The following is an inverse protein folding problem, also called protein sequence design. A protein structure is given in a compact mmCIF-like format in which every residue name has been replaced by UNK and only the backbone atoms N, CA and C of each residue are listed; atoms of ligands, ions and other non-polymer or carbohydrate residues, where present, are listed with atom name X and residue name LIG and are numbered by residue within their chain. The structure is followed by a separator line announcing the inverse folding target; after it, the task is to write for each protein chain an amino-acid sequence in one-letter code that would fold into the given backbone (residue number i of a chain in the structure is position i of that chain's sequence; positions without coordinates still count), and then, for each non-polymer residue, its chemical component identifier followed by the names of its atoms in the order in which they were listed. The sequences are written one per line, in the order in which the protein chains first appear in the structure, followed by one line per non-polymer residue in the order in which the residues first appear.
data_IF_497959546997
#
_entry.id   IF_497959546997
#
_cell.length_a   1.000
_cell.length_b   1.000
_cell.length_c   1.000
_cell.angle_alpha   90.00
_cell.angle_beta   90.00
_cell.angle_gamma   90.00
#
_symmetry.space_group_name_H-M   'P 1'
#
loop_
_entity.id
_entity.type
_entity.pdbx_description
1 polymer ?
#
# COMPACT_ATOMS: atom_id res chain seq x y z
N UNK A 1 -11.37 -63.39 53.63
CA UNK A 1 -12.43 -63.56 52.35
C UNK A 1 -13.20 -62.32 52.35
N UNK A 2 -12.09 -60.79 51.98
CA UNK A 2 -12.54 -58.89 52.15
C UNK A 2 -12.15 -59.16 50.67
N UNK A 3 -13.61 -58.23 50.11
CA UNK A 3 -14.06 -58.29 48.86
C UNK A 3 -13.32 -56.81 48.55
N UNK A 4 -12.69 -56.44 47.72
CA UNK A 4 -12.09 -55.51 47.07
C UNK A 4 -13.53 -54.58 46.16
N UNK A 5 -14.35 -53.88 46.90
CA UNK A 5 -15.00 -53.57 45.93
C UNK A 5 -14.32 -52.34 45.40
N UNK A 6 -14.03 -52.33 43.84
CA UNK A 6 -13.63 -50.64 43.09
C UNK A 6 -14.92 -50.02 43.16
N UNK A 7 -14.41 -48.65 43.24
CA UNK A 7 -15.22 -47.61 43.51
C UNK A 7 -15.25 -47.28 41.55
N UNK A 8 -16.49 -47.40 41.18
CA UNK A 8 -16.65 -47.10 39.35
C UNK A 8 -16.49 -45.53 39.89
N UNK A 9 -15.45 -44.47 39.19
CA UNK A 9 -15.28 -43.36 38.60
C UNK A 9 -16.42 -42.97 37.86
N UNK A 10 -17.34 -42.48 38.63
CA UNK A 10 -18.90 -41.99 37.65
C UNK A 10 -18.14 -40.82 36.88
N UNK A 11 -17.72 -41.16 35.52
CA UNK A 11 -17.49 -40.50 34.34
C UNK A 11 -18.58 -39.47 34.00
N UNK A 12 -18.67 -38.05 34.90
CA UNK A 12 -19.68 -37.18 34.28
C UNK A 12 -19.61 -37.28 32.90
N UNK A 13 -21.00 -37.58 32.49
CA UNK A 13 -20.87 -37.51 30.77
C UNK A 13 -21.13 -36.00 30.64
N UNK A 14 -20.30 -35.45 29.47
CA UNK A 14 -20.58 -34.00 29.29
C UNK A 14 -22.07 -33.48 28.44
N UNK A 15 -22.21 -32.55 29.12
CA UNK A 15 -23.95 -31.91 28.83
C UNK A 15 -24.09 -32.32 27.01
N UNK A 16 -25.48 -32.21 27.15
CA UNK A 16 -25.52 -32.67 25.40
C UNK A 16 -25.64 -31.69 25.21
N UNK A 17 -24.65 -31.22 23.54
CA UNK A 17 -24.86 -30.11 22.60
C UNK A 17 -26.34 -29.26 22.50
N UNK A 18 -26.23 -28.09 22.92
CA UNK A 18 -27.51 -27.41 22.83
C UNK A 18 -27.96 -27.44 21.51
N UNK A 19 -29.16 -27.87 21.70
CA UNK A 19 -29.66 -28.32 20.27
C UNK A 19 -30.39 -27.04 19.74
N UNK A 20 -30.59 -26.68 18.60
CA UNK A 20 -31.00 -25.35 17.81
C UNK A 20 -29.86 -24.65 17.75
N UNK A 21 -30.39 -23.25 16.57
CA UNK A 21 -29.46 -21.94 16.19
C UNK A 21 -29.15 -21.11 17.17
N UNK A 22 -28.18 -20.86 17.63
CA UNK A 22 -27.83 -19.59 19.01
C UNK A 22 -28.05 -18.75 18.31
N UNK A 23 -28.71 -18.06 18.67
CA UNK A 23 -29.09 -16.36 18.52
C UNK A 23 -28.01 -15.72 17.50
N UNK A 24 -26.27 -15.77 18.30
CA UNK A 24 -25.62 -15.27 17.23
C UNK A 24 -25.19 -15.55 16.16
N UNK A 25 -26.05 -17.34 16.30
CA UNK A 25 -25.50 -17.92 14.36
C UNK A 25 -26.41 -17.25 13.45
N UNK A 26 -27.82 -17.11 14.19
CA UNK A 26 -28.69 -16.28 13.22
C UNK A 26 -28.62 -15.00 13.04
N UNK A 27 -28.20 -14.54 13.79
CA UNK A 27 -28.01 -12.90 13.50
C UNK A 27 -26.77 -12.90 12.29
N UNK A 28 -25.77 -13.72 12.94
CA UNK A 28 -24.17 -13.85 11.83
C UNK A 28 -24.42 -14.06 10.39
N UNK A 29 -25.60 -15.11 9.99
CA UNK A 29 -26.35 -15.85 8.83
C UNK A 29 -27.05 -14.70 7.92
N UNK A 30 -27.94 -13.63 8.87
CA UNK A 30 -28.81 -12.99 8.62
C UNK A 30 -28.14 -11.85 8.14
N UNK A 31 -26.86 -11.16 8.30
CA UNK A 31 -25.59 -10.31 8.50
C UNK A 31 -25.58 -10.63 6.79
N UNK A 32 -24.98 -11.53 6.94
CA UNK A 32 -23.75 -12.01 5.54
C UNK A 32 -25.24 -12.53 4.62
N UNK A 33 -26.48 -12.64 4.97
CA UNK A 33 -26.94 -12.40 3.78
C UNK A 33 -27.71 -11.46 3.32
N UNK A 34 -27.73 -10.34 3.60
CA UNK A 34 -27.84 -9.09 3.99
C UNK A 34 -27.01 -8.36 3.09
N UNK A 35 -25.65 -8.92 3.11
CA UNK A 35 -24.64 -8.23 2.03
C UNK A 35 -24.66 -8.85 0.98
N UNK A 36 -24.83 -10.38 1.24
CA UNK A 36 -25.06 -11.33 -0.40
C UNK A 36 -25.98 -10.13 -1.08
N UNK A 37 -27.05 -10.42 -0.79
CA UNK A 37 -28.85 -9.95 -1.39
C UNK A 37 -27.99 -8.36 -1.30
N UNK A 38 -27.53 -7.21 -1.05
CA UNK A 38 -26.92 -5.84 -1.26
C UNK A 38 -26.21 -6.18 -2.01
N UNK A 39 -25.18 -7.04 -2.12
CA UNK A 39 -24.09 -7.33 -3.30
C UNK A 39 -24.45 -7.32 -4.52
N UNK A 40 -25.72 -8.53 -4.74
CA UNK A 40 -26.20 -8.76 -6.14
C UNK A 40 -26.95 -7.84 -6.41
N UNK A 41 -27.90 -7.00 -5.36
CA UNK A 41 -28.54 -5.97 -5.83
C UNK A 41 -27.91 -4.46 -6.32
N UNK A 42 -26.80 -4.57 -6.01
CA UNK A 42 -25.38 -3.00 -6.71
C UNK A 42 -25.47 -4.00 -8.30
N UNK A 43 -25.01 -5.43 -8.41
CA UNK A 43 -24.49 -5.84 -9.70
C UNK A 43 -25.78 -5.61 -10.85
N UNK A 44 -26.59 -6.37 -10.35
CA UNK A 44 -27.85 -5.85 -11.24
C UNK A 44 -28.14 -4.37 -11.25
N UNK A 45 -28.60 -3.28 -10.58
CA UNK A 45 -28.34 -2.23 -10.76
C UNK A 45 -27.58 -1.81 -11.75
N UNK A 46 -26.15 -2.24 -11.37
CA UNK A 46 -24.88 -1.67 -12.52
C UNK A 46 -25.30 -2.40 -14.09
N UNK A 47 -26.03 -3.73 -14.45
CA UNK A 47 -26.14 -3.81 -15.48
C UNK A 47 -27.26 -3.16 -16.10
N UNK A 48 -28.40 -3.08 -15.16
CA UNK A 48 -29.71 -2.46 -15.61
C UNK A 48 -29.13 -0.88 -16.04
N UNK A 49 -28.03 -0.19 -15.05
CA UNK A 49 -27.46 1.19 -15.56
C UNK A 49 -26.81 1.31 -16.48
N UNK A 50 -26.35 0.01 -17.55
CA UNK A 50 -25.18 -0.12 -18.69
C UNK A 50 -25.94 0.93 -19.49
N UNK A 51 -24.74 1.91 -20.13
CA UNK A 51 -24.72 2.53 -20.90
C UNK A 51 -23.73 2.29 -21.96
N UNK A 52 -23.77 1.95 -23.14
CA UNK A 52 -22.97 1.61 -24.40
C UNK A 52 -21.99 3.02 -24.66
N UNK A 53 -22.65 3.58 -24.81
CA UNK A 53 -22.78 5.24 -25.66
C UNK A 53 -21.59 5.62 -24.86
N UNK A 54 -21.84 5.67 -23.40
CA UNK A 54 -21.02 6.64 -22.42
C UNK A 54 -19.66 5.71 -22.28
N UNK A 55 -19.38 4.81 -22.47
CA UNK A 55 -18.28 3.98 -22.68
C UNK A 55 -17.31 3.75 -23.60
N UNK A 56 -17.80 3.92 -24.93
CA UNK A 56 -17.16 4.17 -26.07
C UNK A 56 -16.80 5.18 -26.39
N UNK A 57 -17.49 6.59 -25.67
CA UNK A 57 -17.01 8.21 -25.82
C UNK A 57 -15.99 8.38 -24.40
N UNK A 58 -15.86 7.64 -23.51
CA UNK A 58 -15.10 7.74 -22.91
C UNK A 58 -13.27 7.03 -22.14
N UNK A 59 -13.94 5.44 -22.91
CA UNK A 59 -12.92 4.37 -22.99
C UNK A 59 -11.46 5.46 -23.21
N UNK A 60 -11.14 6.15 -24.18
CA UNK A 60 -9.56 6.17 -24.87
C UNK A 60 -9.26 7.33 -23.68
N UNK A 61 -9.96 8.15 -22.67
CA UNK A 61 -9.93 9.03 -22.01
C UNK A 61 -9.44 8.47 -20.80
N UNK A 62 -10.17 6.85 -20.42
CA UNK A 62 -9.43 6.45 -19.21
C UNK A 62 -8.45 5.76 -19.65
N UNK A 63 -8.22 5.18 -20.64
CA UNK A 63 -6.99 4.81 -20.73
C UNK A 63 -5.68 5.30 -21.14
N UNK A 64 -5.61 6.77 -21.32
CA UNK A 64 -4.52 7.70 -21.26
C UNK A 64 -4.96 7.65 -19.50
N UNK A 65 -5.39 8.36 -18.86
CA UNK A 65 -5.61 8.67 -17.65
C UNK A 65 -4.99 7.76 -16.82
N UNK A 66 -5.20 6.25 -17.38
CA UNK A 66 -4.44 4.66 -16.63
C UNK A 66 -3.03 4.98 -16.70
N UNK A 67 -2.64 5.54 -18.20
CA UNK A 67 -1.29 5.84 -18.29
C UNK A 67 -0.63 6.64 -17.39
N UNK A 68 -0.84 7.94 -17.22
CA UNK A 68 -0.76 8.81 -16.21
C UNK A 68 -0.57 8.39 -15.09
N UNK A 69 -1.51 7.84 -14.28
CA UNK A 69 -1.76 7.15 -13.15
C UNK A 69 -0.53 6.04 -12.55
N UNK A 70 -0.11 5.26 -13.46
CA UNK A 70 0.90 4.20 -13.46
C UNK A 70 2.25 4.91 -13.59
N UNK A 71 2.11 6.09 -14.42
CA UNK A 71 3.75 6.63 -14.85
C UNK A 71 4.03 7.35 -13.28
N UNK A 72 2.74 8.47 -12.82
CA UNK A 72 2.88 8.71 -11.70
C UNK A 72 3.52 7.98 -10.70
N UNK A 73 2.57 6.56 -10.18
CA UNK A 73 3.22 5.79 -9.38
C UNK A 73 4.44 5.23 -9.55
N UNK A 74 4.97 4.36 -10.76
CA UNK A 74 5.96 4.13 -11.02
C UNK A 74 7.27 4.80 -10.65
N UNK A 75 7.15 6.71 -11.65
CA UNK A 75 8.23 7.20 -10.80
C UNK A 75 8.17 7.65 -9.23
N UNK A 76 7.40 7.97 -8.34
CA UNK A 76 7.23 8.43 -7.24
C UNK A 76 7.87 6.78 -6.28
N UNK A 77 7.30 5.64 -6.90
CA UNK A 77 7.40 5.06 -6.30
C UNK A 77 9.30 4.30 -6.49
N UNK A 78 10.19 4.69 -7.67
CA UNK A 78 11.53 4.87 -8.11
C UNK A 78 12.39 5.44 -7.23
N UNK A 79 11.93 6.79 -7.59
CA UNK A 79 12.80 7.53 -6.65
C UNK A 79 11.79 7.74 -5.14
N UNK A 80 11.18 6.97 -4.85
CA UNK A 80 11.35 6.80 -3.10
C UNK A 80 11.72 5.91 -2.67
N UNK A 81 12.16 4.58 -3.76
CA UNK A 81 13.30 4.18 -3.32
C UNK A 81 14.51 3.98 -2.90
N UNK A 82 14.67 5.21 -4.06
CA UNK A 82 16.25 5.28 -4.25
C UNK A 82 16.35 6.84 -2.64
N UNK A 83 15.45 7.31 -2.68
CA UNK A 83 15.30 8.17 -1.66
C UNK A 83 15.49 7.68 0.08
N UNK A 84 15.09 6.46 0.03
CA UNK A 84 14.56 5.64 0.99
C UNK A 84 15.93 4.90 1.86
N UNK A 85 16.73 4.83 0.90
CA UNK A 85 18.04 4.19 1.06
C UNK A 85 18.81 5.05 2.05
N UNK A 86 19.59 6.16 1.72
CA UNK A 86 19.63 7.04 2.70
C UNK A 86 19.17 7.18 4.00
N UNK A 87 17.52 7.67 3.71
CA UNK A 87 16.95 7.85 5.07
C UNK A 87 17.09 6.71 6.06
N UNK A 88 16.74 5.29 5.37
CA UNK A 88 17.19 4.17 6.31
C UNK A 88 18.51 3.94 6.94
N UNK A 89 19.28 4.50 5.89
CA UNK A 89 21.00 4.58 6.75
C UNK A 89 21.30 5.47 7.63
N UNK A 90 20.36 6.26 7.64
CA UNK A 90 20.57 7.44 8.45
C UNK A 90 19.69 7.42 9.96
N UNK A 91 18.63 6.66 9.63
CA UNK A 91 17.86 6.05 10.78
C UNK A 91 18.60 4.96 11.38
N UNK A 92 19.46 4.12 11.42
CA UNK A 92 19.99 3.11 11.33
C UNK A 92 21.70 3.49 12.47
N UNK A 93 21.90 5.11 11.68
CA UNK A 93 23.34 5.06 11.94
C UNK A 93 23.54 5.43 13.95
N UNK A 94 24.39 5.19 14.30
CA UNK A 94 24.79 5.99 15.71
C UNK A 94 25.08 7.25 15.82
N UNK A 95 25.51 8.11 14.65
CA UNK A 95 25.09 9.39 14.39
C UNK A 95 23.78 10.14 15.33
N UNK A 96 23.83 10.51 16.10
CA UNK A 96 22.41 11.51 16.97
C UNK A 96 21.55 11.81 15.56
N UNK A 97 22.49 13.21 15.18
CA UNK A 97 22.28 13.94 14.54
C UNK A 97 21.90 13.43 14.00
N UNK A 98 21.83 12.55 12.61
CA UNK A 98 21.60 11.90 11.04
C UNK A 98 20.85 11.28 11.66
N UNK A 99 19.99 10.50 12.16
CA UNK A 99 19.37 9.56 13.06
C UNK A 99 18.31 10.67 13.61
N UNK A 100 18.51 11.49 14.21
CA UNK A 100 17.00 12.53 14.10
C UNK A 100 16.78 13.46 13.38
N UNK A 101 17.27 13.77 12.69
CA UNK A 101 17.11 14.21 10.75
C UNK A 101 16.40 13.42 10.73
N UNK A 102 16.36 11.71 10.16
CA UNK A 102 16.09 11.02 9.43
C UNK A 102 14.48 10.72 10.46
N UNK A 103 14.91 10.59 11.39
CA UNK A 103 13.46 10.52 12.50
C UNK A 103 12.11 11.62 12.01
N UNK A 104 12.80 12.50 12.12
CA UNK A 104 11.81 13.57 11.83
C UNK A 104 10.95 13.66 10.60
N UNK A 105 12.23 13.19 9.60
CA UNK A 105 11.48 13.53 8.39
C UNK A 105 10.38 12.09 8.77
N UNK A 106 10.77 11.01 8.83
CA UNK A 106 9.96 9.96 8.89
C UNK A 106 8.46 10.54 9.42
N UNK A 107 8.79 10.95 10.79
CA UNK A 107 7.57 11.20 10.82
C UNK A 107 6.48 12.14 10.58
N UNK A 108 7.81 12.94 10.49
CA UNK A 108 6.37 14.14 9.38
C UNK A 108 5.61 13.36 8.27
N UNK A 109 6.30 12.69 7.75
CA UNK A 109 5.76 12.24 6.08
C UNK A 109 4.88 11.11 6.12
N UNK A 110 4.79 10.10 7.32
CA UNK A 110 3.89 9.65 8.01
C UNK A 110 3.11 9.65 8.44
N UNK A 111 3.32 10.79 9.26
CA UNK A 111 2.22 11.46 10.39
C UNK A 111 1.33 12.42 9.77
N UNK A 112 1.54 12.99 8.20
CA UNK A 112 0.90 13.70 8.16
C UNK A 112 -0.31 12.93 6.75
N UNK A 113 -1.24 13.36 6.03
CA UNK A 113 -2.08 13.16 5.00
C UNK A 113 -1.50 13.26 4.12
N UNK A 114 -1.18 12.44 2.99
CA UNK A 114 -0.84 12.45 1.59
C UNK A 114 -1.34 13.67 0.70
N UNK A 115 -2.72 13.60 0.87
CA UNK A 115 -3.18 14.83 0.30
C UNK A 115 -3.07 16.31 0.78
N UNK A 116 -2.85 16.60 1.90
CA UNK A 116 -1.88 17.56 2.87
C UNK A 116 -0.54 18.30 1.97
N UNK A 117 0.03 17.20 1.69
CA UNK A 117 1.31 17.31 0.95
C UNK A 117 1.50 17.52 0.11
N UNK A 118 0.72 16.57 -0.93
CA UNK A 118 0.47 17.05 -2.73
C UNK A 118 -0.11 18.89 -2.19
N UNK A 119 -0.57 19.65 -1.61
CA UNK A 119 -1.07 21.01 -1.26
C UNK A 119 -0.40 21.78 -1.08
N UNK A 120 0.48 21.39 -0.09
CA UNK A 120 1.77 22.38 0.36
C UNK A 120 2.91 22.14 -0.41
N UNK A 121 2.82 21.27 -1.64
CA UNK A 121 3.98 21.31 -2.97
C UNK A 121 3.32 21.98 -4.09
N UNK A 122 1.93 21.66 -4.18
CA UNK A 122 1.47 22.10 -5.60
C UNK A 122 1.07 23.90 -5.10
N UNK A 123 0.30 24.14 -4.10
CA UNK A 123 0.19 25.62 -3.85
C UNK A 123 1.01 26.08 -2.97
N UNK A 124 1.33 25.60 -1.99
CA UNK A 124 2.22 25.99 -1.07
C UNK A 124 3.64 26.78 -1.56
N UNK A 125 4.24 25.78 -2.50
CA UNK A 125 5.49 26.15 -3.44
C UNK A 125 5.04 27.18 -4.12
N UNK A 126 3.78 26.96 -5.03
CA UNK A 126 3.32 27.67 -5.80
C UNK A 126 3.48 29.34 -5.56
N UNK A 127 3.17 29.30 -4.10
CA UNK A 127 3.33 30.90 -3.52
C UNK A 127 4.54 31.49 -3.31
N UNK A 128 5.54 30.54 -3.43
CA UNK A 128 6.96 30.94 -3.72
C UNK A 128 7.86 30.95 -4.76
N UNK A 129 6.92 31.44 -6.19
CA UNK A 129 7.33 31.46 -7.24
C UNK A 129 8.57 32.37 -7.52
N UNK A 130 8.25 33.78 -7.07
CA UNK A 130 9.15 34.22 -7.84
C UNK A 130 11.00 34.07 -7.11
N UNK A 131 10.40 33.42 -5.80
CA UNK A 131 11.70 32.86 -5.01
C UNK A 131 12.48 31.36 -5.73
N UNK A 132 11.66 30.42 -6.64
CA UNK A 132 11.92 29.09 -7.27
C UNK A 132 12.26 29.67 -8.55
N UNK A 133 11.58 30.88 -9.23
CA UNK A 133 12.80 31.40 -10.82
C UNK A 133 13.48 31.83 -10.24
N UNK A 134 13.96 32.81 -9.40
CA UNK A 134 15.64 33.12 -9.31
C UNK A 134 16.37 31.83 -8.43
N UNK A 135 16.08 30.97 -8.62
CA UNK A 135 16.96 29.42 -8.72
C UNK A 135 17.04 28.40 -9.60
N UNK A 136 15.95 29.08 -10.58
CA UNK A 136 15.81 28.28 -11.75
C UNK A 136 15.31 26.95 -11.85
N UNK A 137 14.06 27.05 -10.55
CA UNK A 137 13.80 25.42 -10.24
C UNK A 137 11.89 25.37 -10.66
N UNK A 138 11.53 26.70 -11.21
CA UNK A 138 9.95 27.06 -11.39
C UNK A 138 9.46 26.00 -12.86
N UNK A 139 10.71 25.65 -13.71
CA UNK A 139 10.66 24.75 -14.55
C UNK A 139 9.92 23.42 -13.89
N UNK A 140 10.44 23.29 -12.73
CA UNK A 140 9.55 22.22 -12.57
C UNK A 140 8.28 21.93 -12.06
N UNK A 141 8.52 22.93 -10.82
CA UNK A 141 7.32 23.56 -10.23
C UNK A 141 5.68 23.97 -10.37
N UNK A 142 6.32 24.59 -11.99
CA UNK A 142 4.95 24.89 -12.47
C UNK A 142 4.24 23.74 -13.17
N UNK A 143 4.44 22.24 -13.13
CA UNK A 143 3.95 21.40 -13.62
C UNK A 143 3.13 20.60 -12.48
N UNK A 144 1.64 20.71 -12.41
CA UNK A 144 1.13 19.86 -11.47
C UNK A 144 1.21 18.73 -11.52
N UNK A 145 1.95 17.66 -12.62
CA UNK A 145 2.28 16.27 -12.44
C UNK A 145 3.58 16.32 -11.81
N UNK A 146 4.83 17.15 -11.75
CA UNK A 146 6.29 16.83 -11.45
C UNK A 146 5.56 17.15 -9.40
N UNK A 147 4.59 18.17 -9.15
CA UNK A 147 4.45 18.59 -8.22
C UNK A 147 3.80 17.03 -7.27
N UNK A 148 2.89 16.40 -8.17
CA UNK A 148 2.36 15.05 -8.14
C UNK A 148 3.37 13.87 -7.53
N UNK A 149 4.25 13.84 -8.10
CA UNK A 149 5.54 12.89 -8.54
C UNK A 149 6.18 13.26 -7.14
N UNK A 150 6.65 14.93 -6.96
CA UNK A 150 7.82 15.11 -6.00
C UNK A 150 6.83 14.69 -4.52
N UNK A 151 5.47 14.76 -4.12
CA UNK A 151 4.98 15.17 -3.12
C UNK A 151 4.43 13.39 -2.76
N UNK A 152 4.58 12.51 -3.80
CA UNK A 152 4.46 10.92 -3.53
C UNK A 152 5.69 10.38 -3.20
N UNK A 153 7.27 10.90 -4.14
CA UNK A 153 8.23 10.77 -3.47
C UNK A 153 9.05 10.69 -2.09
N UNK A 154 8.42 12.00 -1.73
CA UNK A 154 8.99 12.25 -0.43
C UNK A 154 7.58 11.19 0.41
N UNK A 155 6.76 11.11 0.10
CA UNK A 155 5.75 10.22 0.82
C UNK A 155 6.10 8.81 0.88
N UNK A 156 6.22 8.38 0.07
CA UNK A 156 6.95 6.84 -0.23
C UNK A 156 8.18 6.77 0.22
N UNK A 157 9.08 7.53 0.35
CA UNK A 157 10.23 7.09 0.61
C UNK A 157 10.49 7.04 2.18
N UNK A 158 9.89 7.87 2.74
CA UNK A 158 9.54 7.57 4.02
C UNK A 158 8.69 6.27 4.91
N UNK A 159 8.07 5.52 4.41
CA UNK A 159 7.18 4.65 3.89
C UNK A 159 8.21 3.67 4.07
N UNK A 160 8.96 3.72 2.81
CA UNK A 160 9.77 2.81 2.27
C UNK A 160 10.93 2.52 2.89
N UNK A 161 11.58 3.79 3.46
CA UNK A 161 12.45 3.42 4.50
C UNK A 161 12.26 2.86 6.17
N UNK A 162 11.00 2.58 6.44
CA UNK A 162 10.96 2.26 7.61
C UNK A 162 10.51 0.90 7.27
N UNK A 163 9.73 0.55 6.76
CA UNK A 163 9.94 -0.96 5.68
C UNK A 163 11.19 -1.45 5.62
N UNK A 164 12.16 -1.18 4.93
CA UNK A 164 13.65 -1.46 4.68
C UNK A 164 14.32 -1.54 6.30
N UNK A 165 14.22 -0.95 7.09
CA UNK A 165 14.51 -0.62 8.43
C UNK A 165 14.14 -1.64 9.05
N UNK A 166 12.75 -2.37 9.30
CA UNK A 166 12.12 -3.02 9.79
C UNK A 166 12.58 -4.41 9.26
N UNK A 167 12.48 -4.58 7.83
CA UNK A 167 13.48 -5.36 7.31
C UNK A 167 15.10 -5.88 8.09
N UNK A 168 15.51 -5.15 7.76
CA UNK A 168 16.78 -5.56 8.60
C UNK A 168 16.89 -5.51 9.46
N UNK A 169 16.57 -5.29 10.30
CA UNK A 169 16.35 -5.11 11.90
C UNK A 169 15.79 -6.61 12.42
N UNK A 170 14.62 -7.07 11.55
CA UNK A 170 14.04 -8.49 11.45
C UNK A 170 15.22 -9.66 11.37
N UNK A 171 16.45 -9.36 10.54
CA UNK A 171 17.21 -10.52 10.52
C UNK A 171 18.05 -11.08 11.90
N UNK A 172 18.45 -12.25 12.38
CA UNK A 172 18.14 -12.55 13.28
C UNK A 172 19.48 -12.09 13.64
N UNK A 173 20.42 -11.86 15.12
CA UNK A 173 21.48 -11.52 15.58
C UNK A 173 22.32 -12.20 15.46
N UNK A 174 21.92 -13.75 15.32
CA UNK A 174 23.02 -14.66 14.94
C UNK A 174 23.98 -14.67 13.32
N UNK A 175 23.56 -14.25 12.57
CA UNK A 175 23.37 -14.21 11.19
C UNK A 175 25.03 -12.84 11.56
N UNK A 176 24.60 -11.74 12.00
CA UNK A 176 25.54 -10.74 12.40
C UNK A 176 26.69 -11.80 13.05
N UNK A 177 26.66 -12.30 14.23
CA UNK A 177 27.83 -12.80 15.27
C UNK A 177 28.12 -14.06 13.76
N UNK A 178 27.10 -14.44 13.37
CA UNK A 178 28.56 -15.46 12.39
C UNK A 178 29.07 -14.99 11.19
N UNK A 179 28.66 -13.60 10.66
CA UNK A 179 29.51 -13.32 9.97
C UNK A 179 30.92 -12.43 10.48
N UNK A 180 30.70 -11.98 11.79
CA UNK A 180 31.70 -11.14 12.53
C UNK A 180 32.76 -12.51 13.28
N UNK A 181 32.03 -13.72 13.19
CA UNK A 181 33.06 -14.52 13.23
C UNK A 181 34.20 -15.00 12.55
N UNK A 182 33.68 -15.10 11.06
CA UNK A 182 34.34 -15.03 10.10
C UNK A 182 35.09 -14.40 9.75
N UNK A 183 35.24 -12.89 10.27
CA UNK A 183 36.27 -11.69 10.02
C UNK A 183 35.56 -11.23 8.79
N UNK A 184 34.34 -11.36 8.47
CA UNK A 184 33.68 -10.50 7.21
C UNK A 184 33.47 -8.79 7.67
N UNK A 185 34.33 -8.11 6.91
CA UNK A 185 33.64 -6.63 7.29
C UNK A 185 32.09 -6.19 7.60
N UNK A 186 31.75 -5.04 8.25
CA UNK A 186 30.62 -4.99 8.47
C UNK A 186 29.49 -4.25 6.79
N UNK A 187 30.40 -3.77 5.98
CA UNK A 187 30.01 -3.64 4.47
C UNK A 187 29.35 -4.65 3.54
N UNK A 188 30.42 -5.58 3.94
CA UNK A 188 30.07 -7.30 3.15
C UNK A 188 29.25 -8.18 4.46
N UNK A 189 29.19 -7.88 5.21
CA UNK A 189 28.26 -8.12 6.14
C UNK A 189 26.59 -8.00 5.75
N UNK A 190 26.46 -6.80 5.53
CA UNK A 190 25.43 -5.86 5.51
C UNK A 190 25.04 -6.23 4.23
N UNK A 191 25.49 -6.25 2.92
CA UNK A 191 25.66 -6.63 1.46
C UNK A 191 25.08 -8.16 1.12
N UNK A 192 25.77 -8.95 1.39
CA UNK A 192 26.07 -10.32 1.10
C UNK A 192 24.99 -11.47 2.23
N UNK A 193 24.82 -11.24 3.13
CA UNK A 193 24.59 -11.82 4.56
C UNK A 193 22.86 -11.01 4.60
N UNK A 194 23.25 -9.77 5.13
CA UNK A 194 21.79 -9.31 6.00
C UNK A 194 20.84 -8.90 4.81
N UNK A 195 21.12 -8.04 3.42
CA UNK A 195 20.36 -6.93 2.76
C UNK A 195 19.60 -8.52 1.63
N UNK A 196 19.74 -9.73 1.07
CA UNK A 196 19.48 -10.31 0.55
C UNK A 196 18.42 -11.30 1.38
N UNK A 197 18.51 -11.47 3.12
CA UNK A 197 17.69 -12.23 3.85
C UNK A 197 16.31 -11.11 3.99
N UNK A 198 17.20 -9.81 4.19
CA UNK A 198 15.83 -8.70 4.88
C UNK A 198 15.21 -8.37 3.06
N UNK A 199 15.55 -8.13 2.20
CA UNK A 199 14.60 -7.80 1.16
C UNK A 199 13.64 -8.97 1.03
N UNK A 200 13.59 -10.85 0.75
CA UNK A 200 12.64 -11.72 1.55
C UNK A 200 11.53 -11.31 2.19
N UNK A 201 12.26 -10.52 3.26
CA UNK A 201 10.94 -10.33 4.45
C UNK A 201 10.20 -8.59 4.24
N UNK A 202 11.11 -7.84 3.18
CA UNK A 202 10.64 -6.42 3.33
C UNK A 202 9.64 -6.72 1.40
N UNK A 203 9.47 -7.36 1.16
CA UNK A 203 8.87 -8.12 -0.18
C UNK A 203 7.29 -8.18 -0.22
N UNK A 204 6.80 -8.27 1.37
CA UNK A 204 5.26 -8.36 0.95
C UNK A 204 4.77 -6.70 2.01
N UNK A 205 5.39 -6.18 2.91
CA UNK A 205 5.29 -4.65 3.22
C UNK A 205 5.23 -3.84 1.31
N UNK A 206 6.58 -4.03 0.73
CA UNK A 206 6.73 -3.08 -0.22
C UNK A 206 5.35 -3.37 -1.33
N UNK A 207 5.16 -4.57 -1.14
CA UNK A 207 3.78 -4.77 -2.02
C UNK A 207 2.58 -3.84 -1.53
N UNK A 208 2.29 -4.12 -0.25
CA UNK A 208 0.97 -3.36 0.00
C UNK A 208 1.34 -1.83 -0.18
N UNK A 209 2.42 -1.25 0.43
CA UNK A 209 2.76 0.07 -0.11
C UNK A 209 2.56 0.42 -1.41
N UNK A 210 2.95 -0.16 -2.56
CA UNK A 210 2.55 0.35 -4.11
C UNK A 210 1.15 -0.32 -4.52
N UNK A 211 0.27 -1.11 -3.26
CA UNK A 211 -1.63 -0.81 -3.79
C UNK A 211 -1.79 0.46 -3.14
N UNK A 212 -1.05 1.21 -1.94
CA UNK A 212 -1.62 1.96 -1.21
C UNK A 212 -1.27 3.34 -2.32
N UNK A 213 0.15 3.31 -2.99
CA UNK A 213 -0.11 4.44 -3.85
C UNK A 213 -0.92 4.33 -4.87
N UNK A 214 -1.35 2.94 -5.31
CA UNK A 214 -2.34 2.75 -6.90
C UNK A 214 -3.43 3.73 -5.91
N UNK A 215 -4.04 3.28 -5.03
CA UNK A 215 -5.17 3.67 -4.61
C UNK A 215 -4.89 5.42 -4.16
N UNK A 216 -3.80 5.51 -3.50
CA UNK A 216 -3.15 7.11 -3.23
C UNK A 216 -3.34 7.86 -4.04
N UNK A 217 -2.93 7.39 -5.45
CA UNK A 217 -2.71 8.37 -6.38
C UNK A 217 -3.95 9.60 -7.60
N UNK A 218 -5.40 8.55 -7.33
CA UNK A 218 -6.44 9.16 -7.36
C UNK A 218 -6.81 10.55 -6.78
N UNK A 219 -5.96 11.17 -6.11
CA UNK A 219 -5.64 12.44 -5.24
C UNK A 219 -5.27 13.28 -5.91
N UNK A 220 -4.41 13.29 -6.92
CA UNK A 220 -3.64 13.99 -7.65
C UNK A 220 -4.81 14.73 -8.82
N UNK A 221 -6.10 14.00 -9.24
CA UNK A 221 -7.29 14.78 -9.72
C UNK A 221 -7.19 16.13 -9.22
N UNK A 222 -7.34 16.15 -7.93
CA UNK A 222 -7.84 17.68 -7.37
C UNK A 222 -6.80 18.59 -7.69
N UNK A 223 -5.35 18.30 -7.84
CA UNK A 223 -4.37 19.45 -8.32
C UNK A 223 -4.18 19.41 -10.01
N UNK A 224 -5.04 19.33 -10.27
CA UNK A 224 -5.67 19.36 -12.09
C UNK A 224 -4.62 18.40 -12.42
N UNK A 225 -4.47 17.25 -12.34
CA UNK A 225 -3.60 16.08 -13.00
C UNK A 225 -4.97 15.23 -13.51
N UNK A 226 -4.74 15.11 -15.18
CA UNK A 226 -5.82 14.35 -15.50
C UNK A 226 -5.07 12.82 -15.75
N UNK A 227 -4.97 12.22 -14.44
CA UNK A 227 -5.60 10.81 -13.70
C UNK A 227 -6.09 10.26 -14.41
N UNK A 228 -6.43 8.69 -13.91
CA UNK A 228 -7.23 8.39 -14.07
C UNK A 228 -8.81 8.66 -13.40
N UNK A 229 -8.82 8.85 -12.35
CA UNK A 229 -9.77 9.74 -11.35
C UNK A 229 -9.98 11.23 -11.73
N UNK A 230 -9.22 11.87 -12.46
CA UNK A 230 -9.23 12.97 -13.18
C UNK A 230 -10.06 12.99 -14.38
N UNK A 231 -9.37 12.16 -15.21
CA UNK A 231 -10.35 11.64 -16.33
C UNK A 231 -12.40 11.52 -15.94
N UNK A 232 -12.35 10.52 -15.41
CA UNK A 232 -13.88 10.41 -14.45
C UNK A 232 -14.48 11.65 -13.78
N UNK A 233 -13.90 12.51 -13.46
CA UNK A 233 -14.45 13.84 -12.82
C UNK A 233 -14.65 14.93 -13.83
N UNK A 234 -14.15 14.61 -15.13
CA UNK A 234 -14.10 15.54 -16.45
C UNK A 234 -15.50 15.33 -17.18
N UNK A 235 -15.39 13.36 -17.11
CA UNK A 235 -16.47 12.95 -17.96
C UNK A 235 -17.72 13.18 -17.16
N UNK A 236 -17.57 12.58 -15.54
CA UNK A 236 -18.55 13.16 -14.86
C UNK A 236 -19.72 14.27 -15.01
N UNK A 237 -18.50 15.49 -14.71
CA UNK A 237 -18.67 17.08 -14.96
C UNK A 237 -19.61 17.29 -16.56
N UNK A 238 -19.50 16.75 -17.04
CA UNK A 238 -20.29 16.89 -18.84
C UNK A 238 -21.13 15.92 -18.83
N UNK A 239 -21.32 15.12 -18.34
CA UNK A 239 -22.41 13.63 -18.75
C UNK A 239 -23.63 13.61 -17.47
N UNK A 240 -22.98 14.13 -16.32
CA UNK A 240 -23.81 13.95 -15.06
C UNK A 240 -24.10 12.22 -14.83
N UNK A 241 -23.28 11.42 -15.40
CA UNK A 241 -23.68 10.46 -15.36
C UNK A 241 -22.74 9.46 -14.15
N UNK A 242 -22.88 8.89 -13.13
CA UNK A 242 -22.48 8.58 -12.06
C UNK A 242 -21.66 6.89 -12.59
N UNK A 243 -22.09 6.57 -13.98
CA UNK A 243 -20.97 5.44 -14.64
C UNK A 243 -19.88 5.93 -14.83
N UNK A 244 -18.89 7.42 -15.21
CA UNK A 244 -17.92 7.59 -14.56
C UNK A 244 -16.94 7.27 -13.46
N UNK A 245 -17.87 6.94 -12.10
CA UNK A 245 -17.46 6.53 -11.42
C UNK A 245 -16.98 4.84 -11.45
N UNK A 246 -18.10 4.70 -11.36
CA UNK A 246 -18.03 2.80 -11.91
C UNK A 246 -17.17 2.29 -12.56
N UNK A 247 -16.75 2.90 -13.31
CA UNK A 247 -15.54 2.47 -14.62
C UNK A 247 -14.30 2.72 -13.98
N UNK A 248 -14.07 3.87 -13.32
CA UNK A 248 -12.58 3.96 -12.42
C UNK A 248 -12.42 3.10 -11.48
N UNK A 249 -13.37 2.55 -10.73
CA UNK A 249 -13.47 1.49 -9.35
C UNK A 249 -13.43 0.34 -9.84
N UNK A 250 -13.72 -0.18 -10.94
CA UNK A 250 -13.42 -1.35 -11.55
C UNK A 250 -12.04 -1.43 -12.11
N UNK A 251 -11.59 -0.62 -12.72
CA UNK A 251 -10.26 0.30 -13.65
C UNK A 251 -9.42 -0.54 -11.93
N UNK A 252 -9.40 0.73 -10.97
CA UNK A 252 -8.45 0.17 -9.55
C UNK A 252 -8.36 -0.81 -9.38
N UNK A 253 -9.76 -1.73 -8.89
CA UNK A 253 -10.09 -3.04 -8.68
C UNK A 253 -8.99 -3.40 -9.37
N UNK A 254 -9.57 -3.77 -10.47
CA UNK A 254 -8.62 -4.67 -11.57
C UNK A 254 -7.00 -4.37 -11.11
N UNK A 255 -6.36 -3.44 -11.55
CA UNK A 255 -4.83 -2.68 -10.92
C UNK A 255 -4.66 -3.27 -9.73
N UNK A 256 -5.39 -3.36 -8.69
CA UNK A 256 -4.96 -3.22 -7.20
C UNK A 256 -4.74 -4.94 -7.28
N UNK A 257 -5.84 -5.85 -7.86
CA UNK A 257 -6.08 -7.35 -7.93
C UNK A 257 -4.91 -7.81 -8.80
N UNK A 258 -4.65 -7.17 -9.84
CA UNK A 258 -3.35 -7.64 -10.95
C UNK A 258 -2.08 -7.72 -9.82
N UNK A 259 -1.61 -6.24 -9.32
CA UNK A 259 -0.56 -6.76 -8.47
C UNK A 259 -0.83 -7.36 -7.36
N UNK A 260 -2.22 -7.62 -6.48
CA UNK A 260 -1.56 -8.29 -5.35
C UNK A 260 -1.04 -9.79 -5.72
N UNK A 261 -1.70 -10.39 -7.18
CA UNK A 261 -1.29 -11.68 -7.30
C UNK A 261 -0.01 -11.57 -7.91
N UNK A 262 0.53 -10.74 -8.58
CA UNK A 262 1.75 -10.62 -8.77
C UNK A 262 2.59 -10.26 -7.43
N UNK A 263 2.56 -9.67 -6.89
CA UNK A 263 3.43 -9.92 -5.38
C UNK A 263 3.10 -11.31 -4.78
N UNK A 264 2.18 -11.82 -4.35
CA UNK A 264 1.54 -13.22 -4.40
C UNK A 264 2.26 -14.38 -5.09
N UNK A 265 2.58 -14.09 -6.30
CA UNK A 265 3.35 -14.78 -7.11
C UNK A 265 4.98 -15.14 -6.96
N UNK A 266 5.24 -13.54 -7.27
CA UNK A 266 7.18 -13.09 -6.75
C UNK A 266 7.17 -14.30 -5.04
N UNK A 267 6.60 -13.63 -4.14
CA UNK A 267 6.62 -13.96 -2.60
C UNK A 267 6.68 -15.67 -2.72
N UNK A 268 6.10 -16.50 -3.59
CA UNK A 268 5.51 -17.80 -3.65
C UNK A 268 6.92 -18.25 -4.06
N UNK A 269 7.28 -17.82 -5.38
CA UNK A 269 8.44 -17.99 -6.02
C UNK A 269 9.92 -17.72 -5.24
N UNK A 270 10.21 -16.62 -4.49
CA UNK A 270 11.04 -16.63 -3.70
C UNK A 270 11.15 -17.73 -2.57
N UNK A 271 9.98 -17.91 -1.63
CA UNK A 271 9.64 -18.63 -0.14
C UNK A 271 10.16 -19.89 -0.58
N UNK A 272 9.71 -20.76 -2.02
CA UNK A 272 10.31 -22.21 -1.99
C UNK A 272 10.59 -22.82 -1.17
N UNK A 273 12.29 -22.45 -1.29
CA UNK A 273 13.36 -22.94 -0.86
C UNK A 273 13.19 -22.72 1.21
N UNK A 274 12.05 -22.21 1.59
CA UNK A 274 11.67 -21.72 3.04
C UNK A 274 11.09 -22.92 3.55
N UNK A 275 11.38 -23.70 4.29
CA UNK A 275 10.79 -24.79 5.24
C UNK A 275 10.50 -23.98 6.20
N UNK A 276 8.92 -24.00 6.15
CA UNK A 276 8.04 -23.41 6.94
C UNK A 276 7.79 -24.43 8.76
#
# INVERSE_FOLDING_TARGET
MSVVTRAAVDIEKPPPRARGWPRARIVGYALVGFWILFGIGIAVYLVYAWNGEFFARYAPAYLQGLGTTLALVAISMVLGALFSLPVTYARMSKNRYLSVLAYCYVYFFRGTPLLVQVYLVYYGLGSFRVQLESVGLWWFFRDAFNCGVFAFALNTAAYQAEILRGAIESVPRGQWEGAASLGLHKLQTLRKVILPQAFIVALRPYGNELVLMIKASAIVAIITVYDLMGNAKLAYAKSFDFQAHVWVAIVYLVMVEILRHGVEWIERRITIHLIR
#
